data_IF_557681482418
#
_entry.id   IF_557681482418
#
_cell.length_a   1.000
_cell.length_b   1.000
_cell.length_c   1.000
_cell.angle_alpha   90.00
_cell.angle_beta   90.00
_cell.angle_gamma   90.00
#
_symmetry.space_group_name_H-M   'P 1'
#
loop_
_entity.id
_entity.type
_entity.pdbx_description
1 polymer ?
#
# COMPACT_ATOMS: atom_id res chain seq x y z
N UNK A 1 0.67 -21.58 5.50
CA UNK A 1 1.36 -20.21 5.41
C UNK A 1 2.31 -19.84 3.87
N UNK A 2 1.82 -18.60 3.94
CA UNK A 2 2.54 -17.96 2.68
C UNK A 2 3.43 -17.16 3.26
N UNK A 3 4.63 -16.46 2.27
CA UNK A 3 5.33 -15.49 2.49
C UNK A 3 5.40 -14.53 1.50
N UNK A 4 5.29 -13.47 1.97
CA UNK A 4 5.10 -12.41 0.57
C UNK A 4 6.29 -11.34 1.13
N UNK A 5 7.07 -11.77 -0.26
CA UNK A 5 8.36 -11.37 -0.81
C UNK A 5 8.38 -10.26 -2.16
N UNK A 6 7.35 -9.37 -2.34
CA UNK A 6 7.26 -8.42 -3.54
C UNK A 6 8.32 -7.29 -3.12
N UNK A 7 8.57 -6.82 -1.81
CA UNK A 7 9.34 -6.03 -1.39
C UNK A 7 9.99 -6.31 -0.32
N UNK A 8 11.06 -5.75 0.54
CA UNK A 8 11.69 -6.47 1.46
C UNK A 8 11.48 -5.08 2.82
N UNK A 9 10.40 -4.13 2.58
CA UNK A 9 10.73 -3.37 3.82
C UNK A 9 9.21 -3.02 3.93
N UNK A 10 7.67 -3.93 4.27
CA UNK A 10 6.46 -3.37 3.96
C UNK A 10 5.97 -2.68 5.39
N UNK A 11 5.71 -1.38 5.55
CA UNK A 11 5.61 -0.22 6.21
C UNK A 11 4.62 -0.67 6.99
N UNK A 12 3.38 -1.29 6.12
CA UNK A 12 1.72 -1.36 6.43
C UNK A 12 1.04 -2.00 5.48
N UNK A 13 -0.16 -2.64 6.10
CA UNK A 13 -0.49 -3.17 5.38
C UNK A 13 -2.06 -3.09 5.74
N UNK A 14 -2.75 -2.84 4.77
CA UNK A 14 -4.71 -2.22 4.52
C UNK A 14 -5.48 -3.35 4.65
N UNK A 15 -6.45 -4.27 4.92
CA UNK A 15 -7.24 -5.06 4.38
C UNK A 15 -8.84 -4.57 3.76
N UNK A 16 -9.04 -4.24 2.62
CA UNK A 16 -10.12 -3.98 1.78
C UNK A 16 -11.02 -4.83 1.94
N UNK A 17 -11.88 -4.87 2.72
CA UNK A 17 -12.88 -5.81 2.73
C UNK A 17 -13.95 -5.91 1.53
N UNK A 18 -14.51 -5.03 0.98
CA UNK A 18 -15.13 -4.66 -0.27
C UNK A 18 -14.64 -5.32 -1.07
N UNK A 19 -13.36 -5.72 -1.49
CA UNK A 19 -12.76 -5.99 -2.31
C UNK A 19 -11.95 -7.29 -2.49
N UNK A 20 -11.73 -8.09 -0.86
CA UNK A 20 -11.58 -8.91 -0.82
C UNK A 20 -9.70 -8.69 -0.76
N UNK A 21 -9.16 -7.49 -0.69
CA UNK A 21 -7.83 -7.75 -1.16
C UNK A 21 -7.24 -6.47 -0.49
N UNK A 22 -5.50 -7.10 -0.02
CA UNK A 22 -4.75 -6.54 0.87
C UNK A 22 -3.79 -5.38 0.09
N UNK A 23 -4.10 -4.33 0.83
CA UNK A 23 -2.90 -3.03 0.22
C UNK A 23 -1.99 -2.64 1.23
N UNK A 24 -0.83 -3.00 0.40
CA UNK A 24 0.80 -2.60 1.20
C UNK A 24 1.49 -1.31 0.64
N UNK A 25 2.17 -0.57 1.81
CA UNK A 25 3.01 0.37 1.30
C UNK A 25 4.58 -0.51 1.74
N UNK A 26 5.11 0.49 1.13
CA UNK A 26 6.65 -0.02 1.17
C UNK A 26 7.62 1.18 1.45
N UNK A 27 8.35 0.74 2.42
CA UNK A 27 9.13 2.28 2.98
C UNK A 27 10.39 2.58 1.93
N UNK A 28 11.37 1.86 1.96
CA UNK A 28 12.40 2.37 0.85
C UNK A 28 12.01 2.06 -0.37
N UNK A 29 11.38 1.18 -1.08
CA UNK A 29 10.58 0.76 -2.27
C UNK A 29 10.06 1.86 -2.78
N UNK A 30 9.44 2.68 -2.03
CA UNK A 30 8.38 3.37 -2.42
C UNK A 30 7.04 3.61 -3.54
N UNK A 31 6.97 2.10 -3.01
CA UNK A 31 5.28 1.53 -3.74
C UNK A 31 4.61 1.20 -3.25
N UNK A 32 3.12 1.51 -3.69
CA UNK A 32 1.98 0.53 -3.53
C UNK A 32 1.64 -0.53 -3.94
N UNK A 33 1.19 -1.59 -3.27
CA UNK A 33 1.02 -2.82 -3.55
C UNK A 33 -0.32 -3.66 -3.05
N UNK A 34 -0.93 -3.97 -4.44
CA UNK A 34 -2.35 -4.64 -4.36
C UNK A 34 -2.19 -6.41 -4.52
N UNK A 35 -2.73 -6.94 -3.12
CA UNK A 35 -2.71 -8.24 -3.31
C UNK A 35 -3.81 -9.15 -3.22
N UNK A 36 -4.05 -9.96 -3.60
CA UNK A 36 -5.28 -10.93 -3.61
C UNK A 36 -5.65 -11.21 -2.08
N UNK A 37 -6.42 -11.87 -1.92
CA UNK A 37 -6.51 -12.60 -0.56
C UNK A 37 -5.71 -13.91 -0.43
N UNK A 38 -5.08 -14.32 -1.40
CA UNK A 38 -3.84 -15.49 -1.27
C UNK A 38 -3.02 -15.25 -1.72
N UNK A 39 -2.75 -13.58 -1.50
CA UNK A 39 -0.99 -13.38 -1.55
C UNK A 39 -1.08 -13.18 -3.10
N UNK A 40 -1.52 -13.02 -3.90
CA UNK A 40 -0.83 -12.68 -5.23
C UNK A 40 -0.88 -11.51 -5.40
N UNK A 41 -0.21 -10.69 -6.19
CA UNK A 41 0.38 -9.17 -6.11
C UNK A 41 -0.65 -9.28 -8.00
N UNK A 42 -1.53 -7.96 -7.43
CA UNK A 42 -2.38 -7.92 -8.47
C UNK A 42 -2.01 -6.79 -9.37
N UNK A 43 -1.72 -5.43 -8.62
CA UNK A 43 -1.20 -4.32 -9.11
C UNK A 43 0.20 -3.12 -8.02
N UNK A 44 1.17 -2.73 -8.98
CA UNK A 44 1.88 -2.05 -7.70
C UNK A 44 1.82 -0.53 -8.66
N UNK A 45 2.03 0.09 -7.76
CA UNK A 45 2.21 1.70 -8.22
C UNK A 45 3.66 2.33 -7.48
N UNK A 46 4.10 2.76 -8.09
CA UNK A 46 5.39 3.60 -7.78
C UNK A 46 5.00 4.85 -6.67
N UNK A 47 5.40 5.34 -5.43
CA UNK A 47 4.87 6.59 -5.31
C UNK A 47 5.83 7.48 -4.93
N UNK A 48 5.42 8.77 -4.95
CA UNK A 48 7.11 9.85 -5.37
C UNK A 48 7.66 10.54 -4.15
N UNK A 49 8.19 9.73 -3.15
CA UNK A 49 8.41 9.58 -1.70
C UNK A 49 8.50 8.09 -1.19
N UNK A 50 9.96 8.31 -0.39
CA UNK A 50 9.89 7.07 0.56
C UNK A 50 9.57 7.66 1.86
N UNK A 51 9.48 6.47 2.90
CA UNK A 51 9.28 6.70 4.21
C UNK A 51 7.83 6.78 4.51
N UNK A 52 7.08 6.01 3.41
CA UNK A 52 5.39 6.51 3.50
C UNK A 52 5.10 4.93 4.80
N UNK A 53 4.98 5.28 5.87
CA UNK A 53 4.63 4.69 7.10
C UNK A 53 2.77 4.51 7.40
N UNK A 54 2.24 4.33 6.96
CA UNK A 54 0.76 4.26 6.92
C UNK A 54 -0.18 4.01 5.85
N UNK A 55 -1.35 3.27 5.73
CA UNK A 55 -1.82 3.51 4.15
C UNK A 55 -3.52 3.01 4.69
N UNK A 56 -4.34 3.83 3.90
CA UNK A 56 -5.87 3.33 4.33
C UNK A 56 -6.32 3.64 3.45
N UNK A 57 -7.57 2.93 3.15
CA UNK A 57 -8.61 3.05 1.67
C UNK A 57 -9.74 3.38 2.39
N UNK A 58 -10.04 4.36 1.65
CA UNK A 58 -11.51 5.01 2.13
C UNK A 58 -12.45 4.91 0.54
N UNK A 59 -13.32 4.23 0.22
CA UNK A 59 -13.86 4.28 -0.61
C UNK A 59 -12.84 4.47 -2.20
N UNK A 60 -13.04 5.38 -2.58
CA UNK A 60 -11.82 4.81 -3.99
C UNK A 60 -10.65 5.85 -3.90
N UNK A 61 -10.14 6.54 -2.63
CA UNK A 61 -8.99 6.98 -2.57
C UNK A 61 -7.83 6.00 -1.26
N UNK A 62 -6.80 6.50 -1.56
CA UNK A 62 -5.66 5.61 -1.01
C UNK A 62 -4.69 6.93 -0.11
N UNK A 63 -5.29 6.75 1.05
CA UNK A 63 -4.43 7.68 1.77
C UNK A 63 -2.63 7.41 2.63
N UNK A 64 -1.60 8.07 2.37
CA UNK A 64 -0.84 7.55 2.47
C UNK A 64 -0.35 8.52 3.56
N UNK A 65 0.23 8.38 4.95
CA UNK A 65 1.06 8.56 6.04
C UNK A 65 2.23 8.86 6.00
N UNK A 66 3.70 9.80 5.40
CA UNK A 66 4.65 9.90 5.53
C UNK A 66 5.22 10.51 6.12
N UNK A 67 6.14 9.67 7.03
CA UNK A 67 6.97 9.90 8.62
C UNK A 67 7.62 11.00 8.22
N UNK A 68 8.16 11.34 7.18
CA UNK A 68 10.08 11.98 6.98
C UNK A 68 9.10 13.71 6.49
N UNK A 69 8.21 14.16 6.62
CA UNK A 69 7.65 15.55 6.38
C UNK A 69 6.20 15.60 7.10
N UNK A 70 5.93 14.76 7.71
CA UNK A 70 4.43 14.34 8.43
C UNK A 70 3.45 15.07 7.52
N UNK A 71 3.40 14.46 6.63
CA UNK A 71 1.68 14.97 5.70
C UNK A 71 1.30 13.56 5.29
N UNK A 72 -0.57 13.80 4.91
CA UNK A 72 -1.15 12.37 4.51
C UNK A 72 -0.95 13.30 3.17
N UNK A 73 -0.84 12.11 2.05
CA UNK A 73 -0.97 11.99 0.59
C UNK A 73 -2.56 11.65 0.30
N UNK A 74 -2.90 12.04 -0.46
CA UNK A 74 -4.06 11.19 -0.94
C UNK A 74 -3.90 11.19 -2.27
N UNK A 75 -4.21 9.88 -2.59
CA UNK A 75 -4.52 9.56 -4.49
C UNK A 75 -5.47 8.89 -4.88
N UNK A 76 -6.14 8.99 -5.89
CA UNK A 76 -7.09 8.15 -6.35
C UNK A 76 -6.71 6.53 -6.74
N UNK A 77 -7.65 6.09 -6.10
CA UNK A 77 -7.75 4.21 -6.23
C UNK A 77 -8.14 3.83 -7.59
N UNK A 78 -6.93 3.34 -8.37
CA UNK A 78 -6.76 2.75 -9.66
C UNK A 78 -7.98 2.32 -10.29
N UNK A 79 -8.46 1.83 -11.21
CA UNK A 79 -10.03 1.37 -11.31
C UNK A 79 -9.16 0.06 -12.12
#
# INVERSE_FOLDING_TARGET
RKTIDYASDISDIYYEESTNCFWLISDESAKIMKLSITGELLKEWEIPFTKGEGITIVDDKIYVVNDLDGKLYVFQKPS
#
